data_IF_574504211023
#
_entry.id   IF_574504211023
#
_cell.length_a   1.000
_cell.length_b   1.000
_cell.length_c   1.000
_cell.angle_alpha   90.00
_cell.angle_beta   90.00
_cell.angle_gamma   90.00
#
_symmetry.space_group_name_H-M   'P 1'
#
loop_
_entity.id
_entity.type
_entity.pdbx_description
1 polymer ?
#
# COMPACT_ATOMS: atom_id res chain seq x y z
N UNK A 1 -24.06 -7.73 -18.22
CA UNK A 1 -23.87 -6.73 -16.94
C UNK A 1 -22.36 -6.15 -16.61
N UNK A 2 -21.62 -5.24 -15.96
CA UNK A 2 -20.58 -4.95 -15.95
C UNK A 2 -19.99 -5.57 -14.75
N UNK A 3 -19.35 -6.73 -15.12
CA UNK A 3 -18.54 -7.24 -13.64
C UNK A 3 -17.70 -6.62 -13.82
N UNK A 4 -17.98 -5.61 -12.62
CA UNK A 4 -17.12 -5.33 -11.59
C UNK A 4 -15.77 -6.29 -11.37
N UNK A 5 -14.61 -5.80 -12.15
CA UNK A 5 -13.70 -6.48 -12.17
C UNK A 5 -12.82 -6.44 -10.94
N UNK A 6 -13.06 -7.52 -10.02
CA UNK A 6 -12.18 -7.60 -8.66
C UNK A 6 -10.74 -6.84 -8.70
N UNK A 7 -10.09 -7.05 -9.22
CA UNK A 7 -9.10 -6.00 -9.49
C UNK A 7 -9.61 -4.32 -9.27
N UNK A 8 -10.58 -4.13 -9.54
CA UNK A 8 -11.19 -2.06 -9.58
C UNK A 8 -11.59 -2.51 -8.32
N UNK A 9 -12.21 -3.37 -7.54
CA UNK A 9 -13.03 -3.38 -6.14
C UNK A 9 -11.52 -3.31 -4.83
N UNK A 10 -10.48 -4.14 -5.48
CA UNK A 10 -8.90 -4.19 -4.60
C UNK A 10 -8.64 -2.83 -4.77
N UNK A 11 -8.21 -2.61 -6.24
CA UNK A 11 -7.94 -0.86 -5.67
C UNK A 11 -8.13 0.36 -5.19
N UNK A 12 -9.65 0.01 -4.86
CA UNK A 12 -10.54 0.72 -4.04
C UNK A 12 -10.06 0.96 -2.55
N UNK A 13 -10.22 -0.53 -2.35
CA UNK A 13 -9.86 -0.98 -0.85
C UNK A 13 -8.92 -0.40 -0.37
N UNK A 14 -7.55 -0.78 -1.28
CA UNK A 14 -6.73 -0.47 -0.93
C UNK A 14 -6.66 1.49 -0.63
N UNK A 15 -6.97 1.99 -1.29
CA UNK A 15 -6.85 3.43 -1.42
C UNK A 15 -7.40 4.11 -0.57
N UNK A 16 -8.95 3.19 -0.25
CA UNK A 16 -9.65 3.21 1.25
C UNK A 16 -8.36 2.97 2.65
N UNK A 17 -7.61 1.96 2.41
CA UNK A 17 -6.63 1.76 3.68
C UNK A 17 -5.23 2.54 3.76
N UNK A 18 -4.70 2.80 2.32
CA UNK A 18 -3.57 4.10 2.14
C UNK A 18 -4.24 5.48 3.26
N UNK A 19 -5.42 5.84 2.83
CA UNK A 19 -6.33 6.87 3.70
C UNK A 19 -5.92 7.01 5.44
N UNK A 20 -6.81 5.72 5.71
CA UNK A 20 -6.86 5.52 6.91
C UNK A 20 -5.56 5.33 7.50
N UNK A 21 -4.43 4.59 6.84
CA UNK A 21 -3.78 4.43 7.66
C UNK A 21 -2.64 5.76 7.45
N UNK A 22 -3.05 6.87 6.61
CA UNK A 22 -2.18 8.26 6.71
C UNK A 22 -2.90 9.19 7.81
N UNK A 23 -4.22 9.12 7.82
CA UNK A 23 -5.01 10.02 8.71
C UNK A 23 -4.85 9.14 10.24
N UNK A 24 -4.10 7.82 10.61
CA UNK A 24 -3.39 7.61 11.80
C UNK A 24 -2.19 8.24 11.76
N UNK A 25 -1.22 8.34 11.25
CA UNK A 25 -0.31 8.44 11.23
C UNK A 25 0.31 9.91 11.19
N UNK A 26 -0.80 10.69 10.46
CA UNK A 26 -0.86 12.34 10.92
C UNK A 26 -1.77 12.61 12.34
N UNK A 27 -2.22 12.08 12.38
CA UNK A 27 -3.48 12.32 13.64
C UNK A 27 -3.16 12.22 15.16
N UNK A 28 -2.64 10.75 15.12
CA UNK A 28 -1.72 10.17 16.38
C UNK A 28 -0.64 10.41 16.38
N UNK A 29 0.96 10.54 15.55
CA UNK A 29 2.03 10.86 15.18
C UNK A 29 2.75 9.15 15.54
N UNK A 30 1.94 7.98 15.19
CA UNK A 30 2.44 7.28 15.02
C UNK A 30 2.60 6.33 14.15
N UNK A 31 4.23 6.35 14.04
CA UNK A 31 5.23 5.85 12.71
C UNK A 31 4.59 4.73 12.10
N UNK A 32 3.96 3.69 12.94
CA UNK A 32 3.10 2.67 11.90
C UNK A 32 2.70 2.94 10.74
N UNK A 33 1.32 4.01 10.87
CA UNK A 33 0.05 4.50 10.29
C UNK A 33 1.20 5.21 8.53
N UNK A 34 2.54 5.22 8.80
CA UNK A 34 2.68 6.04 7.77
C UNK A 34 3.48 4.53 6.88
N UNK A 35 4.63 3.77 7.49
CA UNK A 35 4.78 2.37 6.99
C UNK A 35 3.54 1.87 6.33
N UNK A 36 2.22 1.61 7.13
CA UNK A 36 1.13 1.11 6.20
C UNK A 36 0.68 1.70 5.15
N UNK A 37 0.43 3.18 5.22
CA UNK A 37 0.05 3.81 4.19
C UNK A 37 1.15 3.77 2.93
N UNK A 38 2.26 3.82 3.25
CA UNK A 38 3.40 3.72 2.31
C UNK A 38 3.56 1.70 1.47
N UNK A 39 2.98 0.99 2.24
CA UNK A 39 2.48 -0.29 2.07
C UNK A 39 1.63 -0.31 0.90
N UNK A 40 0.54 -0.05 1.54
CA UNK A 40 -0.58 -0.12 0.52
C UNK A 40 -0.63 0.90 -0.50
N UNK A 41 0.08 1.55 -0.43
CA UNK A 41 0.18 2.92 -1.47
C UNK A 41 1.10 2.64 -2.85
N UNK A 42 2.37 1.51 -2.44
CA UNK A 42 2.53 0.38 -3.47
C UNK A 42 1.69 -0.43 -4.03
N UNK A 43 0.94 -0.95 -3.38
CA UNK A 43 0.05 -1.71 -3.85
C UNK A 43 -1.44 -0.61 -4.83
N UNK A 44 -1.70 0.15 -4.60
CA UNK A 44 -2.46 0.82 -5.06
C UNK A 44 -1.90 1.39 -6.89
N UNK A 45 -0.47 1.32 -6.91
CA UNK A 45 0.62 1.91 -7.77
C UNK A 45 0.44 0.66 -8.59
N UNK A 46 0.64 -0.60 -8.17
CA UNK A 46 1.13 -1.49 -8.54
C UNK A 46 -0.47 -2.53 -9.45
N UNK A 47 -1.77 -2.22 -8.44
CA UNK A 47 -2.51 -2.77 -9.06
C UNK A 47 -2.51 -1.78 -10.33
N UNK A 48 -2.36 -0.26 -10.03
CA UNK A 48 -3.02 0.83 -11.36
C UNK A 48 -2.21 0.20 -12.51
N UNK A 49 -0.91 0.06 -12.22
CA UNK A 49 0.00 -0.40 -13.66
C UNK A 49 -0.47 -1.57 -14.18
N UNK A 50 -1.07 -2.41 -13.41
CA UNK A 50 -1.33 -3.39 -13.84
C UNK A 50 -3.26 -3.56 -14.31
N UNK A 51 -3.52 -2.43 -13.91
CA UNK A 51 -5.08 -2.19 -14.65
C UNK A 51 -4.96 -1.56 -15.70
N UNK A 52 -3.99 -1.03 -16.27
CA UNK A 52 -3.60 -0.13 -17.34
C UNK A 52 -2.90 -0.43 -18.43
N UNK A 53 -2.63 -2.43 -18.04
CA UNK A 53 -1.73 -2.93 -18.95
C UNK A 53 -0.02 -1.84 -19.14
N UNK A 54 -0.09 -1.58 -18.61
CA UNK A 54 1.18 -0.40 -18.76
C UNK A 54 2.43 -1.21 -18.33
N UNK A 55 3.28 -1.85 -19.55
CA UNK A 55 4.41 -2.56 -19.61
C UNK A 55 5.09 -1.53 -18.58
N UNK A 56 5.13 -2.12 -17.16
CA UNK A 56 6.82 -2.22 -16.19
C UNK A 56 7.17 -3.30 -16.20
N UNK A 57 8.76 -2.84 -16.45
CA UNK A 57 9.97 -3.67 -16.24
C UNK A 57 9.64 -4.33 -15.06
N UNK A 58 10.01 -6.00 -14.77
CA UNK A 58 10.13 -6.36 -13.96
C UNK A 58 10.94 -6.03 -12.81
N UNK A 59 11.85 -5.68 -13.00
CA UNK A 59 12.64 -4.83 -12.12
C UNK A 59 12.65 -3.92 -11.45
N UNK A 60 11.37 -3.11 -11.54
CA UNK A 60 11.23 -1.94 -11.16
C UNK A 60 9.87 -2.54 -9.86
N UNK A 61 9.05 -3.41 -10.27
CA UNK A 61 8.30 -3.85 -9.58
C UNK A 61 8.76 -5.00 -8.45
N UNK A 62 10.06 -5.53 -8.41
CA UNK A 62 10.87 -6.09 -7.29
C UNK A 62 11.54 -5.18 -6.50
N UNK A 63 12.09 -4.02 -6.56
CA UNK A 63 11.95 -3.06 -5.84
C UNK A 63 10.95 -2.46 -5.10
N UNK A 64 9.69 -2.53 -6.19
CA UNK A 64 8.83 -1.56 -5.09
C UNK A 64 8.25 -2.75 -3.90
N UNK A 65 8.47 -4.29 -3.94
CA UNK A 65 7.67 -5.23 -3.46
C UNK A 65 8.74 -5.11 -2.57
N UNK A 66 10.00 -4.99 -2.25
CA UNK A 66 10.96 -4.93 -1.36
C UNK A 66 10.96 -3.36 -0.49
N UNK A 67 10.58 -2.70 -0.74
CA UNK A 67 10.42 -1.44 -0.84
C UNK A 67 9.18 -1.16 0.21
N UNK A 68 7.78 -2.07 -0.01
CA UNK A 68 6.65 -2.07 0.49
C UNK A 68 6.79 -2.87 1.84
N UNK A 69 7.51 -4.48 1.72
CA UNK A 69 8.26 -5.62 2.81
C UNK A 69 8.83 -4.76 3.78
N UNK A 70 9.69 -3.62 3.78
CA UNK A 70 10.78 -3.20 4.77
C UNK A 70 9.14 -2.32 5.46
N UNK A 71 8.91 -1.30 4.64
CA UNK A 71 7.95 -0.60 5.19
C UNK A 71 6.85 -1.19 6.02
N UNK A 72 6.29 -2.39 5.70
CA UNK A 72 5.53 -2.87 6.45
C UNK A 72 6.14 -3.70 7.64
N UNK A 73 7.06 -4.20 7.31
CA UNK A 73 7.98 -4.50 8.83
C UNK A 73 8.58 -3.40 10.10
N UNK A 74 9.21 -2.12 9.56
CA UNK A 74 9.29 -1.22 10.44
C UNK A 74 7.86 -0.63 10.80
N UNK A 75 6.40 -0.95 10.27
CA UNK A 75 5.33 -0.49 10.67
C UNK A 75 5.12 -1.83 11.74
N UNK A 76 5.13 -2.81 11.94
CA UNK A 76 5.28 -3.79 12.85
C UNK A 76 6.23 -3.65 14.21
N UNK A 77 7.57 -3.36 14.13
CA UNK A 77 7.87 -3.40 14.75
C UNK A 77 7.90 -1.92 15.44
N UNK A 78 7.68 -0.75 14.65
CA UNK A 78 7.02 0.53 15.14
C UNK A 78 6.09 0.11 16.28
N UNK A 79 5.05 -0.68 15.77
CA UNK A 79 3.69 -1.14 16.61
C UNK A 79 4.12 -1.88 18.15
N UNK A 80 4.87 -2.80 17.82
CA UNK A 80 5.42 -3.50 18.85
C UNK A 80 6.23 -2.98 20.33
N UNK A 81 7.56 -2.34 19.75
CA UNK A 81 7.88 -1.12 20.75
C UNK A 81 7.08 -0.23 20.71
N UNK A 82 6.17 0.27 20.75
CA UNK A 82 5.30 1.61 21.42
C UNK A 82 3.67 1.11 21.44
N UNK A 83 3.71 -0.17 22.00
CA UNK A 83 2.84 -0.53 22.66
C UNK A 83 2.65 -0.76 23.98
#
# INVERSE_FOLDING_TARGET
MPMISIQLISIILEAVIVVAALAIGLKKGRLYGYGLSLTFGIYVYYDLVRYMEWSSSSSLLSYLFLTATVSALLSIWSLYHHS
#
